data_IF_588176369861
#
_entry.id   IF_588176369861
#
_cell.length_a   1.000
_cell.length_b   1.000
_cell.length_c   1.000
_cell.angle_alpha   90.00
_cell.angle_beta   90.00
_cell.angle_gamma   90.00
#
_symmetry.space_group_name_H-M   'P 1'
#
loop_
_entity.id
_entity.type
_entity.pdbx_description
1 polymer ?
#
# COMPACT_ATOMS: atom_id res chain seq x y z
N UNK A 1 -5.75 -0.89 -12.29
CA UNK A 1 -7.30 -0.90 -11.32
C UNK A 1 -7.85 -2.49 -11.27
N UNK A 2 -8.11 -3.23 -12.14
CA UNK A 2 -8.65 -4.44 -12.07
C UNK A 2 -8.46 -5.01 -11.09
N UNK A 3 -6.93 -5.71 -10.91
CA UNK A 3 -6.20 -6.61 -10.31
C UNK A 3 -6.04 -5.83 -8.74
N UNK A 4 -5.16 -4.56 -8.27
CA UNK A 4 -5.05 -4.15 -7.40
C UNK A 4 -6.40 -3.31 -6.52
N UNK A 5 -7.01 -3.04 -7.11
CA UNK A 5 -8.40 -2.68 -6.42
C UNK A 5 -9.63 -3.09 -6.93
N UNK A 6 -10.22 -3.50 -7.82
CA UNK A 6 -11.42 -4.44 -7.94
C UNK A 6 -11.41 -5.77 -7.47
N UNK A 7 -10.25 -6.57 -7.62
CA UNK A 7 -10.07 -7.98 -7.45
C UNK A 7 -9.59 -7.93 -5.53
N UNK A 8 -9.16 -6.95 -5.11
CA UNK A 8 -9.06 -6.52 -3.82
C UNK A 8 -10.47 -6.13 -2.88
N UNK A 9 -11.69 -5.47 -3.66
CA UNK A 9 -12.35 -5.09 -3.04
C UNK A 9 -13.80 -6.18 -3.30
N UNK A 10 -13.64 -7.29 -4.40
CA UNK A 10 -14.12 -8.11 -4.89
C UNK A 10 -13.73 -9.22 -3.76
N UNK A 11 -12.65 -9.78 -3.19
CA UNK A 11 -12.51 -10.86 -2.06
C UNK A 11 -12.82 -9.84 -0.93
N UNK A 12 -13.11 -8.78 -0.30
CA UNK A 12 -13.47 -8.09 0.88
C UNK A 12 -14.81 -8.32 0.72
N UNK A 13 -15.60 -8.01 -0.06
CA UNK A 13 -17.12 -8.03 0.14
C UNK A 13 -17.27 -9.95 0.06
N UNK A 14 -17.01 -10.37 -0.42
CA UNK A 14 -17.20 -12.43 -0.66
C UNK A 14 -16.64 -12.68 0.89
N UNK A 15 -16.09 -11.99 1.74
CA UNK A 15 -15.43 -12.44 3.14
C UNK A 15 -15.83 -11.36 3.92
N UNK A 16 -16.76 -10.36 3.63
CA UNK A 16 -17.24 -9.21 4.65
C UNK A 16 -18.60 -10.09 6.12
N UNK A 17 -19.28 -11.05 5.20
CA UNK A 17 -20.83 -11.58 5.64
C UNK A 17 -20.16 -12.77 6.52
N UNK A 18 -19.17 -12.97 6.75
CA UNK A 18 -18.36 -14.13 7.27
C UNK A 18 -18.28 -13.50 8.91
N UNK A 19 -17.84 -11.99 8.70
CA UNK A 19 -17.10 -11.41 9.66
C UNK A 19 -18.60 -10.97 10.34
N UNK A 20 -19.09 -10.46 9.54
CA UNK A 20 -20.58 -10.08 10.41
C UNK A 20 -21.17 -10.72 10.76
N UNK A 21 -21.13 -12.21 10.44
CA UNK A 21 -22.25 -12.86 10.75
C UNK A 21 -21.23 -13.61 12.70
N UNK A 22 -19.70 -13.62 12.53
CA UNK A 22 -19.56 -13.85 13.71
C UNK A 22 -18.94 -12.53 14.67
N UNK A 23 -18.88 -11.15 14.51
CA UNK A 23 -18.93 -9.95 14.71
C UNK A 23 -17.33 -9.57 15.35
N UNK A 24 -16.74 -10.38 14.60
CA UNK A 24 -15.04 -10.81 14.75
C UNK A 24 -14.49 -11.09 13.24
N UNK A 25 -13.47 -9.92 12.94
CA UNK A 25 -12.34 -9.65 11.87
C UNK A 25 -10.99 -9.33 11.72
N UNK A 26 -10.31 -9.35 10.78
CA UNK A 26 -9.79 -8.12 10.78
C UNK A 26 -8.70 -7.96 9.29
N UNK A 27 -9.71 -7.35 8.76
CA UNK A 27 -9.13 -6.73 7.45
C UNK A 27 -7.48 -6.30 7.26
N UNK A 28 -6.41 -6.60 6.47
CA UNK A 28 -5.38 -6.35 5.86
C UNK A 28 -5.07 -5.96 5.18
N UNK A 29 -4.88 -5.18 4.77
CA UNK A 29 -4.59 -4.66 3.33
C UNK A 29 -2.93 -3.93 2.95
N UNK A 30 -2.50 -4.33 1.88
CA UNK A 30 -0.84 -4.14 1.90
C UNK A 30 -0.98 -2.99 0.37
N UNK A 31 -1.08 -2.43 1.34
CA UNK A 31 -0.88 -0.97 0.06
C UNK A 31 0.32 -0.19 -0.41
N UNK A 32 0.66 0.37 -0.24
CA UNK A 32 2.28 1.17 -0.85
C UNK A 32 1.97 2.72 -0.22
N UNK A 33 3.60 3.19 -0.16
CA UNK A 33 3.63 4.75 0.13
C UNK A 33 2.96 5.58 -1.24
N UNK A 34 2.99 4.74 -2.43
CA UNK A 34 2.52 5.80 -3.38
C UNK A 34 0.93 5.26 -3.29
N UNK A 35 0.12 4.84 -2.69
CA UNK A 35 -1.55 5.22 -1.93
C UNK A 35 -1.16 6.57 -0.98
N UNK A 36 -0.44 6.76 -0.68
CA UNK A 36 -0.08 8.24 -0.03
C UNK A 36 0.21 9.44 -0.67
N UNK A 37 1.63 8.99 -1.37
CA UNK A 37 1.84 10.20 -2.33
C UNK A 37 2.08 9.88 -3.34
N UNK A 38 2.09 10.16 -4.84
CA UNK A 38 2.28 9.52 -6.18
C UNK A 38 3.88 9.94 -6.56
N UNK A 39 4.31 9.38 -7.22
CA UNK A 39 5.61 9.41 -8.09
C UNK A 39 5.55 9.13 -9.61
N UNK A 40 6.69 10.01 -10.47
CA UNK A 40 6.44 9.97 -12.05
C UNK A 40 6.33 8.75 -12.18
N UNK A 41 5.61 8.48 -13.90
CA UNK A 41 5.31 7.29 -14.26
C UNK A 41 4.65 6.10 -13.59
N UNK A 42 4.43 6.31 -12.71
CA UNK A 42 3.39 5.39 -11.62
C UNK A 42 2.27 5.94 -11.75
N UNK A 43 1.33 6.72 -12.13
CA UNK A 43 0.30 7.12 -12.33
C UNK A 43 -0.90 6.44 -11.72
N UNK A 44 -1.08 5.06 -13.11
CA UNK A 44 -2.36 4.10 -12.45
C UNK A 44 -1.96 3.21 -11.43
N UNK A 45 -0.71 2.93 -10.83
CA UNK A 45 -0.35 2.10 -9.73
C UNK A 45 -0.79 3.40 -8.48
N UNK A 46 -0.30 4.07 -8.21
CA UNK A 46 -0.60 5.31 -8.01
C UNK A 46 -2.31 5.32 -7.42
N UNK A 47 -3.05 5.52 -8.48
CA UNK A 47 -4.41 5.51 -8.56
C UNK A 47 -5.30 4.69 -7.65
N UNK A 48 -4.65 3.29 -8.14
CA UNK A 48 -4.95 2.00 -7.54
C UNK A 48 -4.88 1.79 -5.97
N UNK A 49 -3.79 2.76 -5.79
CA UNK A 49 -3.27 2.42 -4.26
C UNK A 49 -3.99 3.21 -3.41
N UNK A 50 -4.04 4.61 -3.95
CA UNK A 50 -4.96 5.61 -3.41
C UNK A 50 -6.25 5.06 -3.40
N UNK A 51 -6.83 4.72 -4.35
CA UNK A 51 -8.49 4.10 -3.96
C UNK A 51 -8.43 2.97 -2.48
N UNK A 52 -7.54 2.18 -2.71
CA UNK A 52 -7.81 0.94 -1.45
C UNK A 52 -8.06 1.73 -0.58
N UNK A 53 -6.90 2.78 -0.19
CA UNK A 53 -6.99 3.70 1.27
C UNK A 53 -8.06 3.99 1.50
N UNK A 54 -8.87 5.05 0.77
CA UNK A 54 -10.30 6.04 0.68
C UNK A 54 -11.02 4.86 1.12
N UNK A 55 -11.06 3.32 0.04
CA UNK A 55 -12.01 1.99 -0.10
C UNK A 55 -12.09 1.44 1.75
N UNK A 56 -10.67 1.30 2.10
CA UNK A 56 -10.54 0.60 3.50
C UNK A 56 -10.99 1.83 4.90
N UNK A 57 -10.48 2.99 4.51
CA UNK A 57 -10.97 4.07 5.22
C UNK A 57 -12.28 4.24 5.60
N UNK A 58 -13.24 4.58 4.50
CA UNK A 58 -14.26 4.13 4.63
C UNK A 58 -14.91 2.97 5.52
N UNK A 59 -14.63 1.71 4.73
CA UNK A 59 -15.07 0.14 5.31
C UNK A 59 -14.65 0.10 7.10
N UNK A 60 -13.43 0.95 7.27
CA UNK A 60 -13.15 0.98 9.02
C UNK A 60 -13.88 1.55 9.77
N UNK A 61 -14.54 2.79 9.47
CA UNK A 61 -15.57 3.40 10.01
C UNK A 61 -17.03 2.87 9.84
N UNK A 62 -16.91 2.44 8.86
CA UNK A 62 -18.69 1.63 8.63
C UNK A 62 -18.79 0.38 9.88
N UNK A 63 -17.47 -0.22 10.38
CA UNK A 63 -17.09 -1.85 10.45
C UNK A 63 -17.00 -1.76 11.59
N UNK A 64 -16.80 -0.50 12.56
CA UNK A 64 -15.72 -0.26 14.09
C UNK A 64 -16.85 -0.94 15.01
N UNK A 65 -18.12 -0.54 15.08
CA UNK A 65 -19.17 -1.21 16.12
C UNK A 65 -19.53 -2.36 16.13
N UNK A 66 -18.80 -3.09 14.77
CA UNK A 66 -19.58 -4.75 14.08
C UNK A 66 -18.02 -5.56 14.88
N UNK A 67 -17.38 -5.19 15.63
CA UNK A 67 -15.84 -5.72 15.84
C UNK A 67 -14.98 -6.16 14.64
N UNK A 68 -15.09 -5.57 13.78
CA UNK A 68 -14.32 -5.75 12.08
C UNK A 68 -13.41 -4.53 12.67
N UNK A 69 -12.27 -5.03 12.43
CA UNK A 69 -10.50 -4.30 12.67
C UNK A 69 -10.19 -4.33 10.86
N UNK A 70 -9.65 -2.88 10.41
CA UNK A 70 -8.91 -2.67 9.34
C UNK A 70 -7.82 -2.29 9.53
N UNK A 71 -6.50 -2.83 9.38
CA UNK A 71 -4.96 -1.89 9.07
C UNK A 71 -4.58 -2.12 7.40
N UNK A 72 -4.55 -1.13 7.36
CA UNK A 72 -3.39 -0.45 6.17
C UNK A 72 -2.02 -0.66 6.30
N UNK A 73 -1.66 -1.57 5.83
CA UNK A 73 0.13 -1.44 5.86
C UNK A 73 0.42 -0.98 4.96
N UNK A 74 1.52 -0.07 4.61
CA UNK A 74 2.11 1.18 3.31
C UNK A 74 3.13 0.86 3.33
N UNK A 75 3.76 0.00 2.36
CA UNK A 75 5.34 -0.13 2.31
C UNK A 75 5.79 1.02 1.27
N UNK A 76 7.25 1.00 1.34
CA UNK A 76 8.08 1.67 0.50
C UNK A 76 8.76 0.75 -0.28
N UNK A 77 9.94 0.65 -0.85
CA UNK A 77 10.93 -0.32 -1.29
C UNK A 77 11.32 -1.44 -0.17
N UNK A 78 10.48 -2.75 -0.93
CA UNK A 78 11.02 -3.75 -0.76
C UNK A 78 11.33 -5.00 -1.09
N UNK A 79 12.61 -5.51 -1.11
CA UNK A 79 13.31 -6.50 -1.51
C UNK A 79 12.64 -7.58 -2.11
N UNK A 80 12.17 -7.81 -3.59
CA UNK A 80 11.41 -8.65 -3.54
C UNK A 80 11.59 -9.37 -5.22
N UNK A 81 11.04 -9.76 -5.93
CA UNK A 81 11.27 -10.59 -7.63
C UNK A 81 9.91 -9.27 -7.83
N UNK A 82 9.55 -8.10 -7.78
CA UNK A 82 8.12 -7.25 -8.39
C UNK A 82 8.68 -6.84 -9.70
N UNK A 83 9.93 -6.04 -8.89
CA UNK A 83 10.55 -5.63 -9.98
C UNK A 83 10.70 -6.14 -11.64
N UNK A 84 11.41 -7.48 -11.28
CA UNK A 84 11.81 -8.48 -12.13
C UNK A 84 10.45 -8.86 -12.66
N UNK A 85 9.74 -9.14 -12.61
CA UNK A 85 8.68 -9.48 -12.83
C UNK A 85 7.70 -8.73 -13.41
N UNK A 86 7.81 -7.61 -13.14
CA UNK A 86 7.17 -6.28 -13.20
C UNK A 86 6.60 -6.20 -15.24
N UNK A 87 5.43 -6.38 -15.77
CA UNK A 87 5.29 -5.76 -17.56
C UNK A 87 5.96 -4.32 -17.94
N UNK A 88 6.49 -4.33 -18.79
CA UNK A 88 6.68 -3.35 -19.65
C UNK A 88 5.55 -3.02 -20.47
N UNK A 89 5.53 -2.03 -21.28
CA UNK A 89 4.54 -1.65 -22.15
C UNK A 89 4.18 -2.52 -23.05
N UNK A 90 5.34 -3.40 -23.78
CA UNK A 90 5.34 -4.35 -25.29
C UNK A 90 4.61 -6.01 -24.37
N UNK A 91 4.63 -5.89 -22.69
CA UNK A 91 4.01 -6.73 -22.18
C UNK A 91 5.01 -7.82 -21.82
N UNK A 92 6.59 -7.73 -22.24
CA UNK A 92 7.44 -8.28 -21.90
C UNK A 92 7.47 -8.45 -20.26
N UNK A 93 8.48 -9.30 -19.43
CA UNK A 93 9.14 -8.49 -18.22
C UNK A 93 10.08 -7.74 -18.51
N UNK A 94 10.39 -6.65 -16.70
CA UNK A 94 11.44 -6.12 -17.18
C UNK A 94 12.37 -6.95 -16.68
N UNK A 95 12.42 -7.96 -16.27
CA UNK A 95 13.79 -8.67 -16.30
C UNK A 95 15.00 -8.57 -15.57
N UNK A 96 15.14 -7.10 -15.06
CA UNK A 96 15.75 -6.33 -13.86
C UNK A 96 15.21 -6.21 -12.72
N UNK A 97 16.11 -5.82 -11.64
CA UNK A 97 15.79 -5.40 -10.49
C UNK A 97 15.77 -3.77 -10.28
N UNK A 98 15.10 -3.19 -10.21
CA UNK A 98 15.06 -1.72 -9.80
C UNK A 98 15.94 -1.56 -8.81
N UNK A 99 16.77 -0.33 -8.50
CA UNK A 99 18.01 -0.01 -7.67
C UNK A 99 17.59 0.31 -6.35
N UNK A 100 16.47 1.05 -6.29
CA UNK A 100 15.70 1.71 -5.44
C UNK A 100 15.35 0.37 -4.46
N UNK A 101 14.83 -0.68 -5.40
CA UNK A 101 14.04 -2.06 -4.15
C UNK A 101 15.32 -2.97 -4.13
N UNK A 102 16.15 -2.86 -4.46
CA UNK A 102 17.40 -3.65 -4.10
C UNK A 102 17.49 -2.96 -2.78
N UNK A 103 18.02 -1.87 -2.46
CA UNK A 103 18.21 -1.43 -1.60
C UNK A 103 17.03 -1.22 -0.46
N UNK A 104 15.80 -1.69 -0.72
CA UNK A 104 14.84 -1.45 0.20
C UNK A 104 15.07 -2.92 1.22
N UNK A 105 13.94 -2.48 1.70
CA UNK A 105 14.13 -3.41 3.54
C UNK A 105 13.90 -4.95 3.15
N UNK A 106 14.18 -5.84 3.73
CA UNK A 106 13.62 -7.46 3.20
C UNK A 106 12.12 -7.48 3.69
N UNK A 107 12.11 -8.54 2.70
CA UNK A 107 10.39 -9.14 2.93
C UNK A 107 9.96 -8.72 4.79
N UNK A 108 10.90 -10.00 5.42
CA UNK A 108 10.61 -10.26 6.67
C UNK A 108 10.32 -9.22 7.19
N UNK A 109 11.21 -8.35 7.58
CA UNK A 109 11.34 -7.07 8.51
C UNK A 109 10.18 -6.47 7.75
N UNK A 110 9.47 -6.11 6.54
CA UNK A 110 8.32 -5.59 6.14
C UNK A 110 6.94 -6.32 6.47
N UNK A 111 7.09 -7.76 6.86
CA UNK A 111 6.19 -8.66 7.38
C UNK A 111 6.36 -8.73 8.55
N UNK A 112 7.09 -8.73 9.56
CA UNK A 112 7.17 -8.66 10.88
C UNK A 112 6.41 -6.94 11.49
N UNK A 113 6.99 -6.08 10.99
CA UNK A 113 6.18 -4.64 10.99
C UNK A 113 4.63 -4.87 11.02
N UNK A 114 4.08 -5.07 9.85
CA UNK A 114 3.12 -5.32 9.53
C UNK A 114 2.14 -6.57 10.90
N UNK A 115 2.63 -7.42 11.29
CA UNK A 115 2.10 -8.38 11.98
C UNK A 115 2.13 -7.95 13.38
N UNK A 116 2.80 -7.06 13.50
CA UNK A 116 2.90 -6.13 14.86
C UNK A 116 2.15 -4.83 15.10
N UNK A 117 1.51 -3.75 13.83
CA UNK A 117 0.52 -3.33 13.61
C UNK A 117 -0.70 -4.22 13.85
N UNK A 118 -1.00 -5.39 13.16
CA UNK A 118 -2.03 -6.14 13.36
C UNK A 118 -2.55 -6.28 14.98
N UNK A 119 -1.24 -6.51 15.67
CA UNK A 119 -1.26 -7.54 17.07
C UNK A 119 -2.02 -6.17 17.80
N UNK A 120 -1.33 -5.28 17.29
CA UNK A 120 -1.56 -3.48 18.05
C UNK A 120 -2.62 -2.69 17.58
N UNK A 121 -3.53 -3.55 17.05
CA UNK A 121 -4.87 -2.86 16.29
C UNK A 121 -4.57 -1.16 15.38
N UNK A 122 -3.33 -1.39 14.76
CA UNK A 122 -2.94 0.30 14.37
C UNK A 122 -3.99 0.08 13.00
N UNK A 123 -4.48 1.57 13.00
CA UNK A 123 -5.20 1.92 11.57
C UNK A 123 -4.65 1.90 10.84
N UNK A 124 -3.43 2.42 10.80
CA UNK A 124 -2.24 2.46 9.73
C UNK A 124 -0.69 2.29 9.82
N UNK A 125 -0.13 2.10 9.01
CA UNK A 125 1.33 2.02 8.97
C UNK A 125 1.83 2.41 7.87
N UNK A 126 3.25 3.14 7.95
CA UNK A 126 3.72 3.74 6.85
C UNK A 126 5.41 2.73 7.04
N UNK A 127 5.64 1.76 5.84
CA UNK A 127 7.12 1.66 6.10
C UNK A 127 7.96 1.72 5.69
N UNK A 128 9.03 1.57 5.89
CA UNK A 128 10.28 2.11 4.66
C UNK A 128 11.04 3.26 5.49
N UNK A 129 12.05 3.83 4.88
CA UNK A 129 12.94 4.95 5.33
C UNK A 129 12.46 6.09 4.05
N UNK A 130 11.32 5.77 2.84
CA UNK A 130 10.21 6.91 2.70
C UNK A 130 9.16 7.47 2.58
N UNK A 131 8.88 7.23 4.30
CA UNK A 131 7.66 6.70 4.89
C UNK A 131 7.47 8.58 5.48
N UNK A 132 8.85 9.44 5.56
CA UNK A 132 8.78 10.50 5.70
C UNK A 132 8.50 11.38 4.34
N UNK A 133 8.33 10.93 3.39
CA UNK A 133 8.02 12.00 1.95
C UNK A 133 6.21 12.23 2.34
N UNK A 134 5.73 11.15 2.82
CA UNK A 134 4.00 11.14 3.32
C UNK A 134 3.91 12.51 4.33
N UNK A 135 4.95 12.31 4.77
CA UNK A 135 4.84 13.76 6.61
C UNK A 135 4.71 14.93 5.39
N UNK A 136 6.41 15.21 4.31
CA UNK A 136 6.24 16.25 3.65
C UNK A 136 5.63 16.67 2.39
N UNK A 137 4.96 15.73 2.25
CA UNK A 137 3.47 15.85 1.40
C UNK A 137 2.70 16.65 2.31
N UNK A 138 2.22 16.49 3.47
CA UNK A 138 1.37 16.56 4.42
C UNK A 138 1.70 18.03 4.85
N UNK A 139 2.59 18.24 5.05
CA UNK A 139 3.07 19.44 5.41
C UNK A 139 3.50 20.36 4.98
N UNK A 140 4.37 20.23 3.98
CA UNK A 140 5.17 21.08 3.24
C UNK A 140 5.04 20.39 1.71
N UNK A 141 3.42 20.78 0.85
CA UNK A 141 3.59 20.34 -0.29
C UNK A 141 4.20 21.06 -1.20
N UNK A 142 4.71 22.47 -1.25
CA UNK A 142 5.27 22.80 -2.28
C UNK A 142 7.30 22.32 -2.30
N UNK A 143 7.30 21.90 -1.35
CA UNK A 143 8.68 21.29 -1.08
C UNK A 143 8.58 19.70 -1.42
N UNK A 144 7.79 19.46 -1.41
CA UNK A 144 7.13 17.81 -1.64
C UNK A 144 7.31 17.89 -2.92
N UNK A 145 6.87 18.64 -3.93
CA UNK A 145 6.58 19.02 -5.01
C UNK A 145 7.84 19.23 -6.08
N UNK A 146 8.76 19.70 -5.21
CA UNK A 146 9.76 20.06 -6.41
C UNK A 146 11.06 19.01 -5.50
N UNK A 147 10.41 17.86 -4.71
CA UNK A 147 11.39 17.03 -4.67
C UNK A 147 11.45 16.19 -5.28
N UNK A 148 9.71 15.46 -5.39
CA UNK A 148 9.75 14.36 -6.42
C UNK A 148 9.70 14.54 -7.93
N UNK A 149 9.81 15.20 -8.71
CA UNK A 149 10.21 15.70 -9.93
C UNK A 149 11.86 14.92 -9.73
N UNK A 150 12.21 15.36 -9.00
CA UNK A 150 13.75 14.33 -8.69
C UNK A 150 14.35 12.84 -8.38
N UNK A 151 12.95 12.30 -8.09
CA UNK A 151 12.78 11.14 -7.80
C UNK A 151 12.94 10.10 -8.71
N UNK A 152 14.14 9.96 -9.16
CA UNK A 152 14.25 8.16 -9.76
C UNK A 152 14.05 7.12 -9.61
N UNK A 153 12.59 7.24 -10.49
CA UNK A 153 12.09 5.88 -9.69
C UNK A 153 11.82 4.95 -11.53
N UNK A 154 12.77 4.42 -11.42
CA UNK A 154 12.86 3.49 -12.61
C UNK A 154 13.56 2.55 -11.82
#
# INVERSE_FOLDING_TARGET
MAINYIGTVSLTKAILPHFLEKKQGHFTVITSLTGVFASPFRSGYAASKHALHGFFDSLRAELEDEGIRVTIAAPGFVKTKVSINALTGNGTSLGSMDDAQAKGISAETCAQKTIRAIAKNKREIYIGRESYAAYVKRYLPGLFARLIKKAKVR
#
